data_IF_274574474742
#
_entry.id   IF_274574474742
#
_cell.length_a   1.000
_cell.length_b   1.000
_cell.length_c   1.000
_cell.angle_alpha   90.00
_cell.angle_beta   90.00
_cell.angle_gamma   90.00
#
_symmetry.space_group_name_H-M   'P 1'
#
loop_
_entity.id
_entity.type
_entity.pdbx_description
1 polymer ?
#
# COMPACT_ATOMS: atom_id res chain seq x y z
N UNK A 1 -27.28 11.68 -4.92
CA UNK A 1 -26.42 12.56 -3.88
C UNK A 1 -24.76 12.28 -4.96
N UNK A 2 -23.94 12.21 -5.35
CA UNK A 2 -23.14 11.71 -6.43
C UNK A 2 -23.40 12.03 -7.85
N UNK A 3 -25.03 11.86 -8.19
CA UNK A 3 -25.23 12.86 -9.26
C UNK A 3 -25.44 14.37 -10.00
N UNK A 4 -24.77 15.03 -8.73
CA UNK A 4 -24.83 16.44 -8.79
C UNK A 4 -23.49 16.68 -8.85
N UNK A 5 -22.75 15.80 -9.39
CA UNK A 5 -21.13 16.70 -9.65
C UNK A 5 -20.94 15.78 -11.07
N UNK A 6 -19.97 16.56 -11.86
CA UNK A 6 -19.22 15.78 -13.01
C UNK A 6 -18.36 15.17 -13.06
N UNK A 7 -17.58 15.03 -11.76
CA UNK A 7 -16.52 14.10 -11.43
C UNK A 7 -16.68 13.58 -10.17
N UNK A 8 -16.05 12.00 -9.96
CA UNK A 8 -16.37 11.30 -8.44
C UNK A 8 -15.28 10.61 -8.35
N UNK A 9 -14.23 10.85 -7.39
CA UNK A 9 -13.01 10.39 -7.57
C UNK A 9 -13.08 9.61 -6.33
N UNK A 10 -12.99 8.18 -6.24
CA UNK A 10 -13.06 6.97 -5.54
C UNK A 10 -12.21 6.28 -5.01
N UNK A 11 -11.68 6.27 -4.09
CA UNK A 11 -10.52 6.04 -3.17
C UNK A 11 -11.01 4.72 -2.17
N UNK A 12 -11.73 3.99 -2.75
CA UNK A 12 -12.13 3.02 -1.45
C UNK A 12 -12.06 1.67 -1.61
N UNK A 13 -11.82 0.60 -1.03
CA UNK A 13 -12.12 -0.64 -1.03
C UNK A 13 -12.62 -1.25 -1.88
N UNK A 14 -11.90 -2.69 -1.91
CA UNK A 14 -12.51 -3.37 -3.27
C UNK A 14 -14.05 -3.78 -3.43
N UNK A 15 -14.46 -4.33 -2.47
CA UNK A 15 -15.92 -4.18 -2.19
C UNK A 15 -17.12 -3.40 -2.24
N UNK A 16 -16.49 -2.15 -1.90
CA UNK A 16 -17.05 -0.95 -1.80
C UNK A 16 -17.61 -0.24 -3.31
N UNK A 17 -16.02 -0.51 -3.85
CA UNK A 17 -16.43 -0.32 -5.43
C UNK A 17 -17.05 -1.24 -6.09
N UNK A 18 -16.78 -2.56 -5.70
CA UNK A 18 -18.03 -3.57 -6.67
C UNK A 18 -19.44 -3.16 -6.32
N UNK A 19 -19.75 -2.88 -5.25
CA UNK A 19 -20.83 -2.61 -4.62
C UNK A 19 -21.64 -1.21 -5.46
N UNK A 20 -20.16 0.12 -5.46
CA UNK A 20 -20.51 1.12 -6.19
C UNK A 20 -20.94 0.76 -7.77
N UNK A 21 -20.75 0.18 -8.49
CA UNK A 21 -20.31 0.14 -9.90
C UNK A 21 -21.88 -0.57 -10.02
N UNK A 22 -22.45 -1.86 -9.20
CA UNK A 22 -23.46 -2.89 -9.02
C UNK A 22 -24.56 -1.64 -8.68
N UNK A 23 -24.54 -0.97 -7.89
CA UNK A 23 -26.05 -0.08 -7.87
C UNK A 23 -26.18 0.72 -8.85
N UNK A 24 -24.78 1.47 -9.76
CA UNK A 24 -25.05 2.62 -10.84
C UNK A 24 -25.12 1.84 -12.11
N UNK A 25 -24.97 1.06 -12.26
CA UNK A 25 -25.29 -0.51 -13.43
C UNK A 25 -27.16 -0.78 -13.34
N UNK A 26 -27.80 -0.20 -11.78
CA UNK A 26 -28.72 0.14 -12.23
C UNK A 26 -30.04 0.89 -12.23
N UNK A 27 -29.09 1.74 -12.31
CA UNK A 27 -29.42 3.66 -12.75
C UNK A 27 -29.64 3.62 -14.25
N UNK A 28 -30.93 3.83 -14.77
CA UNK A 28 -30.90 4.66 -16.08
C UNK A 28 -30.62 6.21 -15.90
N UNK A 29 -29.34 6.29 -15.57
CA UNK A 29 -29.38 7.73 -15.83
C UNK A 29 -27.66 8.16 -16.57
N UNK A 30 -27.47 9.44 -17.00
CA UNK A 30 -25.72 9.72 -17.21
C UNK A 30 -25.30 9.65 -15.90
N UNK A 31 -24.23 9.43 -15.84
CA UNK A 31 -23.26 8.86 -14.62
C UNK A 31 -22.10 10.27 -14.40
N UNK A 32 -21.53 10.51 -13.33
CA UNK A 32 -20.44 11.61 -13.39
C UNK A 32 -19.20 10.39 -14.04
N UNK A 33 -18.19 11.50 -14.21
CA UNK A 33 -16.89 10.92 -14.59
C UNK A 33 -16.13 10.03 -13.48
N UNK A 34 -16.32 8.87 -13.72
CA UNK A 34 -16.07 8.17 -11.92
C UNK A 34 -14.01 8.25 -12.60
N UNK A 35 -13.60 8.19 -11.32
CA UNK A 35 -11.98 8.16 -11.48
C UNK A 35 -12.03 7.63 -10.06
N UNK A 36 -11.18 6.30 -10.46
CA UNK A 36 -10.24 5.55 -9.34
C UNK A 36 -8.91 5.09 -9.03
N UNK A 37 -8.52 5.08 -8.08
CA UNK A 37 -6.97 5.19 -8.26
C UNK A 37 -6.38 4.34 -6.91
N UNK A 38 -5.03 3.79 -6.64
CA UNK A 38 -4.60 3.22 -5.64
C UNK A 38 -4.26 4.25 -4.40
N UNK A 39 -4.20 4.24 -3.46
CA UNK A 39 -3.95 4.61 -2.43
C UNK A 39 -2.86 4.58 -1.68
N UNK A 40 -1.72 3.28 -2.40
CA UNK A 40 -0.74 2.84 -1.66
C UNK A 40 -0.39 1.87 -3.13
N UNK A 41 0.64 0.83 -2.28
CA UNK A 41 1.30 0.02 -3.35
C UNK A 41 0.40 -1.19 -3.59
N UNK A 42 0.12 -2.32 -4.66
CA UNK A 42 -0.28 -3.26 -4.99
C UNK A 42 0.41 -4.48 -5.58
N UNK A 43 1.12 -4.27 -6.46
CA UNK A 43 2.54 -5.08 -7.32
C UNK A 43 1.39 -6.21 -7.68
N UNK A 44 0.54 -6.28 -8.27
CA UNK A 44 0.00 -7.12 -9.44
C UNK A 44 -1.62 -7.22 -8.84
N UNK A 45 -1.94 -7.30 -7.65
CA UNK A 45 -3.11 -7.94 -7.55
C UNK A 45 -4.84 -7.53 -8.22
N UNK A 46 -3.96 -8.75 -8.69
CA UNK A 46 -5.65 -8.56 -10.30
C UNK A 46 -6.73 -8.38 -9.33
N UNK A 47 -7.36 -8.63 -7.87
CA UNK A 47 -8.44 -8.31 -8.09
C UNK A 47 -8.83 -6.84 -7.86
N UNK A 48 -7.54 -5.81 -6.81
CA UNK A 48 -7.41 -4.46 -6.81
C UNK A 48 -7.33 -3.58 -7.98
N UNK A 49 -6.69 -4.38 -9.18
CA UNK A 49 -6.98 -3.89 -10.27
C UNK A 49 -8.04 -3.95 -10.83
N UNK A 50 -8.81 -5.38 -11.07
CA UNK A 50 -9.96 -5.38 -11.85
C UNK A 50 -11.35 -4.65 -11.46
N UNK A 51 -11.55 -4.67 -9.83
CA UNK A 51 -12.53 -3.72 -9.46
C UNK A 51 -12.55 -2.58 -9.47
N UNK A 52 -11.57 -2.10 -9.59
CA UNK A 52 -11.87 -0.26 -10.24
C UNK A 52 -11.49 -0.04 -11.65
N UNK A 53 -11.43 -0.84 -12.71
CA UNK A 53 -11.48 -0.95 -13.82
C UNK A 53 -12.90 -0.51 -14.25
N UNK A 54 -13.86 -1.10 -13.61
CA UNK A 54 -15.27 -0.36 -13.72
C UNK A 54 -15.76 1.07 -14.01
N UNK A 55 -14.62 2.08 -13.74
CA UNK A 55 -14.52 3.42 -13.84
C UNK A 55 -14.60 3.86 -15.23
N UNK A 56 -14.61 5.40 -15.34
CA UNK A 56 -14.11 6.08 -16.67
C UNK A 56 -12.78 6.02 -16.65
N UNK A 57 -11.94 6.22 -15.50
CA UNK A 57 -10.51 6.19 -15.39
C UNK A 57 -9.92 6.08 -14.33
N UNK A 58 -9.03 4.90 -14.58
CA UNK A 58 -8.06 4.54 -13.20
C UNK A 58 -6.48 5.19 -13.65
N UNK A 59 -6.37 5.36 -12.49
CA UNK A 59 -4.74 6.09 -12.15
C UNK A 59 -3.98 4.94 -11.68
N UNK A 60 -3.33 4.42 -12.34
CA UNK A 60 -1.79 3.29 -11.81
C UNK A 60 -0.88 4.34 -11.45
N UNK A 61 -0.58 3.23 -9.97
CA UNK A 61 0.82 4.02 -9.37
C UNK A 61 2.45 3.65 -10.03
N UNK A 62 2.55 2.11 -11.06
CA UNK A 62 3.27 1.82 -11.45
C UNK A 62 3.03 1.46 -12.86
N UNK A 63 4.05 1.19 -13.59
CA UNK A 63 4.20 0.84 -14.70
C UNK A 63 3.63 -1.05 -15.08
N UNK A 64 3.99 -1.61 -13.87
CA UNK A 64 3.84 -3.02 -13.47
C UNK A 64 2.31 -3.18 -13.72
N UNK A 65 1.82 -2.87 -12.80
CA UNK A 65 0.10 -2.35 -12.40
C UNK A 65 -0.84 -1.85 -13.81
N UNK A 66 0.18 -0.88 -14.61
CA UNK A 66 -0.70 -0.54 -15.33
C UNK A 66 -0.93 -1.54 -16.53
N UNK A 67 0.39 -2.33 -16.84
CA UNK A 67 0.46 -3.39 -18.07
C UNK A 67 -0.80 -4.34 -17.48
N UNK A 68 -0.91 -4.46 -16.25
CA UNK A 68 -1.50 -5.98 -15.93
C UNK A 68 -3.08 -5.16 -16.20
N UNK A 69 -3.36 -4.04 -15.81
CA UNK A 69 -4.41 -3.30 -15.91
C UNK A 69 -4.97 -3.75 -17.89
N UNK A 70 -4.28 -3.03 -18.41
CA UNK A 70 -4.46 -3.00 -19.92
C UNK A 70 -4.27 -4.45 -20.76
N UNK A 71 -3.86 -5.23 -19.78
CA UNK A 71 -4.06 -6.76 -20.36
C UNK A 71 -5.50 -7.30 -19.87
N UNK A 72 -6.12 -6.74 -18.64
CA UNK A 72 -7.55 -6.93 -18.32
C UNK A 72 -8.43 -6.06 -19.35
N UNK A 73 -8.32 -4.75 -19.72
CA UNK A 73 -9.19 -4.13 -20.18
C UNK A 73 -9.31 -4.75 -21.78
N UNK A 74 -7.90 -4.81 -22.18
CA UNK A 74 -8.15 -5.79 -23.85
C UNK A 74 -8.95 -7.19 -23.43
N UNK A 75 -8.84 -8.08 -22.23
CA UNK A 75 -9.13 -9.45 -22.50
C UNK A 75 -10.96 -9.34 -22.18
N UNK A 76 -11.32 -8.43 -21.75
CA UNK A 76 -12.40 -7.81 -21.29
C UNK A 76 -13.46 -6.92 -21.89
N UNK A 77 -12.36 -6.56 -22.95
CA UNK A 77 -13.45 -5.23 -24.09
C UNK A 77 -13.89 -4.21 -22.61
N UNK A 78 -12.94 -3.60 -21.85
CA UNK A 78 -13.47 -2.87 -20.93
C UNK A 78 -13.64 -1.22 -21.47
N UNK A 79 -14.23 -0.72 -21.10
CA UNK A 79 -14.04 0.93 -21.73
C UNK A 79 -12.95 2.05 -20.89
N UNK A 80 -12.76 1.80 -19.77
CA UNK A 80 -11.89 2.51 -18.64
C UNK A 80 -10.53 2.69 -19.66
N UNK A 81 -9.96 4.14 -19.47
CA UNK A 81 -9.07 4.72 -19.18
C UNK A 81 -8.00 4.16 -18.62
N UNK A 82 -7.04 3.62 -18.62
CA UNK A 82 -5.79 3.39 -17.80
C UNK A 82 -5.24 4.48 -18.19
N UNK A 83 -4.70 5.04 -16.72
CA UNK A 83 -3.43 6.21 -16.87
C UNK A 83 -2.36 5.96 -16.30
N UNK A 84 -1.34 5.76 -16.61
CA UNK A 84 0.37 6.15 -15.63
C UNK A 84 0.28 7.40 -14.69
N UNK A 85 -0.49 7.66 -13.96
CA UNK A 85 -0.63 8.43 -12.85
C UNK A 85 0.84 8.79 -11.46
N UNK A 86 1.79 7.69 -11.26
CA UNK A 86 2.85 7.65 -10.53
C UNK A 86 1.87 7.51 -9.08
N UNK A 87 2.78 7.70 -8.36
CA UNK A 87 2.28 7.57 -6.67
C UNK A 87 1.77 8.94 -6.46
N UNK A 88 0.68 9.12 -5.78
CA UNK A 88 0.42 10.49 -5.76
C UNK A 88 1.08 11.26 -4.42
N UNK A 89 1.92 10.45 -3.51
CA UNK A 89 2.72 10.44 -2.46
C UNK A 89 4.27 11.16 -2.61
N UNK A 90 4.39 10.66 -3.81
CA UNK A 90 5.93 11.34 -4.77
C UNK A 90 5.41 11.94 -5.60
N UNK A 91 4.34 12.71 -5.93
CA UNK A 91 3.86 14.35 -6.25
C UNK A 91 4.60 15.31 -5.91
N UNK A 92 4.89 15.07 -4.84
CA UNK A 92 5.55 16.49 -3.92
C UNK A 92 6.82 16.36 -3.56
N UNK A 93 7.28 17.09 -4.19
CA UNK A 93 8.78 16.91 -3.55
C UNK A 93 9.28 17.60 -2.18
N UNK A 94 9.49 15.95 -1.56
CA UNK A 94 9.90 16.44 -0.37
C UNK A 94 11.39 17.01 0.40
N UNK A 95 11.51 17.94 0.90
CA UNK A 95 12.36 18.46 1.60
C UNK A 95 13.39 16.91 1.98
N UNK A 96 14.19 16.42 1.32
CA UNK A 96 15.52 15.93 2.17
C UNK A 96 16.88 16.20 2.27
N UNK A 97 17.21 15.71 3.38
CA UNK A 97 18.67 16.74 3.83
C UNK A 97 19.26 15.41 3.59
N UNK A 98 20.54 15.82 3.84
CA UNK A 98 21.79 14.21 4.54
C UNK A 98 21.65 13.96 5.42
N UNK A 99 20.58 13.45 5.90
CA UNK A 99 20.64 12.64 7.18
C UNK A 99 21.24 11.60 7.12
N UNK A 100 22.14 11.19 8.48
CA UNK A 100 22.23 9.64 8.72
C UNK A 100 22.12 9.22 9.59
N UNK A 101 20.94 9.11 10.13
CA UNK A 101 20.19 8.04 10.92
C UNK A 101 19.89 6.95 9.99
N UNK A 102 19.44 5.70 10.42
CA UNK A 102 19.25 4.56 10.01
C UNK A 102 17.53 4.21 10.91
N UNK A 103 17.09 4.75 9.80
CA UNK A 103 15.03 4.25 10.22
C UNK A 103 14.90 2.70 9.70
N UNK A 104 14.11 2.16 11.10
CA UNK A 104 13.35 0.94 10.66
C UNK A 104 11.61 1.75 10.74
N UNK A 105 11.05 1.56 9.63
CA UNK A 105 10.00 1.98 9.65
C UNK A 105 8.72 0.41 10.07
N UNK A 106 8.09 0.72 11.26
CA UNK A 106 7.54 -0.65 11.49
C UNK A 106 5.97 -0.84 10.51
N UNK A 107 5.27 -2.15 10.36
CA UNK A 107 4.43 -2.15 9.83
C UNK A 107 3.15 -2.94 11.19
N UNK A 108 2.05 -2.28 10.92
CA UNK A 108 1.47 -2.88 11.71
C UNK A 108 0.79 -4.08 12.12
N UNK A 109 0.98 -5.10 11.02
CA UNK A 109 0.86 -6.17 11.01
C UNK A 109 2.14 -7.37 10.53
N UNK A 110 2.99 -6.56 10.45
CA UNK A 110 4.40 -6.87 9.49
C UNK A 110 5.15 -7.03 10.50
N UNK A 111 6.03 -7.99 11.02
CA UNK A 111 5.55 -9.37 11.25
C UNK A 111 4.69 -9.33 12.34
N UNK A 112 3.44 -10.51 12.21
CA UNK A 112 2.02 -10.26 12.90
C UNK A 112 2.50 -11.17 14.62
N UNK A 113 3.18 -11.58 14.27
CA UNK A 113 3.81 -12.89 15.47
C UNK A 113 4.95 -12.24 16.57
N UNK A 114 4.58 -12.29 17.89
CA UNK A 114 4.75 -11.75 19.00
C UNK A 114 6.76 -12.48 18.73
N UNK A 115 6.85 -13.51 18.18
CA UNK A 115 8.49 -14.44 18.64
C UNK A 115 9.03 -13.40 17.31
N UNK A 116 8.63 -13.35 15.83
CA UNK A 116 9.13 -12.76 14.75
C UNK A 116 9.44 -11.20 15.36
N UNK A 117 8.53 -10.28 16.12
CA UNK A 117 8.80 -9.52 16.29
C UNK A 117 9.88 -9.22 17.48
N UNK A 118 10.21 -10.23 18.05
CA UNK A 118 11.42 -10.12 18.89
C UNK A 118 12.77 -10.26 18.67
N UNK A 119 12.18 -11.21 17.18
CA UNK A 119 14.35 -11.58 16.23
C UNK A 119 14.35 -10.45 15.62
N UNK A 120 13.42 -9.67 15.56
CA UNK A 120 13.36 -8.12 14.56
C UNK A 120 14.01 -7.21 15.81
N UNK A 121 13.44 -7.07 16.45
CA UNK A 121 13.95 -5.92 17.25
C UNK A 121 15.59 -6.74 18.03
N UNK A 122 15.70 -7.70 18.39
CA UNK A 122 17.21 -8.39 18.99
C UNK A 122 18.38 -7.82 17.80
N UNK A 123 18.26 -8.59 16.46
CA UNK A 123 18.69 -8.10 15.21
C UNK A 123 19.06 -6.69 15.03
N UNK A 124 17.97 -5.57 15.24
CA UNK A 124 17.67 -4.02 14.81
C UNK A 124 18.84 -3.61 16.24
N UNK A 125 18.46 -4.10 17.84
CA UNK A 125 19.15 -3.77 18.18
C UNK A 125 20.98 -4.34 18.34
N UNK A 126 21.46 -5.06 17.61
CA UNK A 126 22.50 -5.78 17.38
C UNK A 126 23.13 -5.46 15.90
N UNK A 127 22.31 -4.62 15.26
CA UNK A 127 22.80 -3.71 14.16
C UNK A 127 23.25 -2.35 14.60
N UNK A 128 22.23 -1.63 15.69
CA UNK A 128 22.53 -0.76 16.53
C UNK A 128 24.33 -0.59 17.15
N UNK A 129 24.11 -1.76 17.94
CA UNK A 129 25.75 -2.12 18.20
C UNK A 129 26.93 -2.53 17.51
N UNK A 130 26.86 -2.48 16.17
CA UNK A 130 27.84 -2.85 15.65
C UNK A 130 27.93 -1.45 14.94
N UNK A 131 26.81 -0.78 14.64
CA UNK A 131 27.43 0.80 14.34
C UNK A 131 27.12 1.88 14.77
N UNK A 132 28.17 2.39 16.53
CA UNK A 132 27.61 2.93 17.16
C UNK A 132 27.80 4.29 16.88
N UNK A 133 28.49 4.77 15.80
CA UNK A 133 28.44 5.86 15.49
C UNK A 133 27.06 6.42 14.25
N UNK A 134 26.01 5.57 14.17
CA UNK A 134 24.38 5.56 13.54
C UNK A 134 23.70 5.73 14.62
N UNK A 135 22.95 6.64 14.61
CA UNK A 135 21.81 6.25 15.10
C UNK A 135 20.62 5.47 14.87
N UNK A 136 19.99 4.63 14.96
CA UNK A 136 18.98 3.69 14.76
C UNK A 136 17.64 3.84 15.53
N UNK A 137 17.46 4.09 13.88
CA UNK A 137 15.44 4.96 15.04
C UNK A 137 14.53 4.05 14.57
N UNK A 138 14.07 3.43 15.09
CA UNK A 138 12.33 2.28 15.33
C UNK A 138 11.78 3.64 14.88
N UNK A 139 10.95 3.61 13.65
CA UNK A 139 9.53 4.75 14.08
C UNK A 139 8.43 3.79 13.89
N UNK A 140 7.25 3.90 15.07
CA UNK A 140 5.82 3.36 15.08
C UNK A 140 5.60 3.92 14.33
N UNK A 141 3.84 3.48 13.38
CA UNK A 141 3.08 3.72 12.57
C UNK A 141 1.56 4.07 13.71
N UNK A 142 1.39 3.13 14.64
CA UNK A 142 0.51 2.97 15.11
C UNK A 142 0.14 3.47 16.88
N UNK A 143 -0.91 4.63 16.93
CA UNK A 143 -1.18 4.22 18.76
C UNK A 143 -1.53 3.12 19.08
N UNK A 144 -1.24 2.84 20.65
CA UNK A 144 -2.14 1.65 21.35
C UNK A 144 -3.76 2.45 21.62
N UNK A 145 -3.68 3.10 21.15
CA UNK A 145 -5.57 3.94 21.61
C UNK A 145 -5.82 4.62 19.57
N UNK A 146 -5.00 4.43 18.88
CA UNK A 146 -5.38 4.43 17.84
C UNK A 146 -6.73 3.31 16.89
N UNK A 147 -7.90 4.00 16.47
CA UNK A 147 -8.80 3.19 15.68
C UNK A 147 -7.77 2.87 14.54
N UNK A 148 -7.35 2.16 14.83
CA UNK A 148 -6.60 0.79 13.22
C UNK A 148 -8.10 -0.12 13.00
N UNK A 149 -7.90 -0.36 11.72
CA UNK A 149 -8.59 -1.60 11.25
C UNK A 149 -8.52 -2.91 12.38
N UNK A 150 -6.99 -2.46 12.57
CA UNK A 150 -6.02 -3.83 13.26
C UNK A 150 -5.58 -3.95 14.57
N UNK A 151 -5.65 -4.42 15.53
CA UNK A 151 -5.22 -3.47 16.97
C UNK A 151 -3.71 -4.41 17.12
N UNK A 152 -2.96 -3.33 17.01
CA UNK A 152 -1.62 -4.21 17.32
C UNK A 152 -1.12 -4.22 18.43
N UNK A 153 -0.98 -6.08 18.55
CA UNK A 153 -0.90 -6.87 19.82
C UNK A 153 0.13 -7.32 20.31
N UNK A 154 1.39 -6.90 19.01
CA UNK A 154 2.46 -6.90 20.00
C UNK A 154 3.48 -5.89 19.60
N UNK A 155 3.68 -4.67 19.75
CA UNK A 155 4.30 -3.01 19.35
C UNK A 155 5.27 -3.24 19.80
N UNK A 156 6.36 -2.86 18.75
CA UNK A 156 7.74 -3.09 19.22
C UNK A 156 8.33 -2.08 20.48
N UNK A 157 7.21 -1.18 20.74
CA UNK A 157 7.47 0.02 21.73
C UNK A 157 6.96 -1.34 23.03
N UNK A 158 6.41 -1.99 23.09
CA UNK A 158 5.80 -2.70 24.15
C UNK A 158 6.86 -4.00 24.42
N UNK A 159 7.43 -4.69 23.59
CA UNK A 159 8.40 -5.71 23.34
C UNK A 159 9.90 -5.19 24.23
N UNK A 160 10.18 -3.62 23.56
CA UNK A 160 11.50 -3.27 23.94
C UNK A 160 11.67 -2.79 25.65
N UNK A 161 10.03 -2.61 26.54
CA UNK A 161 10.79 -2.16 27.54
C UNK A 161 11.48 -3.29 28.27
N UNK A 162 11.38 -4.59 27.93
CA UNK A 162 11.97 -5.68 28.47
C UNK A 162 13.57 -6.09 28.31
N UNK A 163 14.06 -5.37 27.19
CA UNK A 163 14.99 -5.36 27.08
C UNK A 163 16.04 -3.96 27.22
N UNK A 164 17.58 -4.19 27.10
CA UNK A 164 18.26 -3.28 27.06
C UNK A 164 18.49 -2.29 26.09
N UNK A 165 18.40 -1.76 25.40
CA UNK A 165 18.39 -0.74 24.04
C UNK A 165 20.28 0.28 24.43
N UNK A 166 21.33 -0.06 23.60
CA UNK A 166 22.01 0.63 23.33
C UNK A 166 22.06 2.21 23.31
N UNK A 167 22.51 3.25 23.51
CA UNK A 167 22.60 4.98 23.53
C UNK A 167 21.92 5.48 21.99
N UNK A 168 22.42 5.02 21.06
CA UNK A 168 22.11 5.50 19.31
C UNK A 168 21.14 4.21 19.33
N UNK A 169 20.45 3.61 19.82
CA UNK A 169 18.69 3.17 19.73
C UNK A 169 17.59 4.06 19.97
N UNK A 170 16.89 4.59 19.42
CA UNK A 170 15.37 5.19 19.25
C UNK A 170 14.45 4.51 19.21
N UNK A 171 13.09 4.37 19.99
CA UNK A 171 12.10 4.54 19.60
C UNK A 171 11.25 5.28 19.25
N UNK A 172 10.46 5.88 18.20
CA UNK A 172 10.37 7.39 17.76
C UNK A 172 8.97 7.15 17.36
N UNK A 173 8.06 8.47 17.15
CA UNK A 173 6.81 8.55 16.48
C UNK A 173 6.97 10.08 16.15
N UNK A 174 6.89 9.83 14.30
CA UNK A 174 7.14 11.42 13.45
C UNK A 174 6.40 11.07 12.57
N UNK A 175 6.15 11.87 11.95
CA UNK A 175 5.68 12.80 10.10
C UNK A 175 6.40 11.79 9.62
N UNK A 176 6.22 10.95 8.55
CA UNK A 176 7.44 10.89 7.20
C UNK A 176 7.92 11.44 6.77
N UNK A 177 7.65 13.26 6.50
CA UNK A 177 8.38 14.16 6.14
C UNK A 177 9.49 14.25 7.32
N UNK A 178 9.15 14.58 8.49
CA UNK A 178 10.22 14.89 9.39
C UNK A 178 11.43 13.82 9.62
N UNK A 179 11.01 12.61 8.99
CA UNK A 179 11.93 11.58 9.30
C UNK A 179 13.02 11.59 8.10
N UNK A 180 12.52 12.06 6.67
CA UNK A 180 13.06 12.02 5.57
C UNK A 180 14.02 13.04 5.83
N UNK A 181 14.13 14.15 6.67
CA UNK A 181 14.48 14.80 7.14
C UNK A 181 15.88 14.63 7.18
N UNK A 182 15.86 13.69 8.24
CA UNK A 182 17.18 13.27 8.72
C UNK A 182 17.70 11.29 8.78
N UNK A 183 17.05 11.33 7.40
CA UNK A 183 17.35 9.62 7.43
C UNK A 183 18.30 9.53 6.38
N UNK A 184 19.32 9.15 6.64
CA UNK A 184 20.60 8.50 5.44
C UNK A 184 20.24 6.85 5.37
N UNK A 185 19.49 6.27 5.85
CA UNK A 185 19.09 5.10 5.47
C UNK A 185 17.23 4.29 5.79
N UNK A 186 16.77 3.81 4.80
CA UNK A 186 15.60 3.52 5.29
C UNK A 186 15.44 2.07 4.98
N UNK A 187 15.14 1.46 6.33
CA UNK A 187 14.52 -0.62 6.21
C UNK A 187 13.35 -0.33 6.49
N UNK A 188 12.63 -1.15 6.07
CA UNK A 188 11.22 -1.90 6.36
C UNK A 188 11.02 -3.47 5.75
N UNK A 189 9.90 -3.91 5.87
CA UNK A 189 9.33 -4.81 5.23
C UNK A 189 9.11 -4.86 3.91
N UNK A 190 8.01 -3.86 4.17
CA UNK A 190 7.45 -3.47 3.50
C UNK A 190 6.79 -2.00 3.32
N UNK A 191 6.88 -0.80 3.02
CA UNK A 191 6.19 0.13 3.25
C UNK A 191 6.33 1.49 2.30
N UNK A 192 5.07 2.19 1.98
CA UNK A 192 5.45 2.93 1.14
C UNK A 192 6.79 4.24 0.89
N UNK A 193 6.82 4.06 2.58
CA UNK A 193 8.17 5.28 3.05
C UNK A 193 9.69 4.40 2.27
N UNK A 194 9.86 3.63 1.63
CA UNK A 194 11.03 2.89 1.30
C UNK A 194 10.93 4.03 -0.55
N UNK A 195 9.61 3.86 -0.93
CA UNK A 195 9.80 4.47 -2.40
C UNK A 195 9.88 5.56 -2.19
N UNK A 196 9.14 6.99 -0.90
CA UNK A 196 9.52 7.78 -0.94
C UNK A 196 10.83 8.30 -0.41
N UNK A 197 11.87 7.48 0.66
CA UNK A 197 13.06 7.27 0.74
C UNK A 197 14.06 7.04 -0.51
N UNK A 198 13.84 6.49 -1.68
CA UNK A 198 14.23 5.87 -2.70
C UNK A 198 13.92 7.56 -3.63
N UNK A 199 12.84 7.86 -3.99
CA UNK A 199 12.45 9.23 -5.00
C UNK A 199 13.56 10.29 -4.22
N UNK A 200 14.05 10.34 -2.65
CA UNK A 200 14.63 11.01 -2.35
C UNK A 200 16.38 11.08 -2.27
N UNK A 201 16.56 9.64 -2.76
CA UNK A 201 17.83 8.93 -3.48
C UNK A 201 18.79 9.18 -1.73
N UNK A 202 18.04 8.50 -0.76
CA UNK A 202 18.03 8.04 0.55
C UNK A 202 18.35 6.24 -0.12
N UNK A 203 19.37 5.65 0.36
CA UNK A 203 19.76 4.32 0.55
C UNK A 203 18.25 3.20 1.00
N UNK A 204 17.70 2.49 0.21
CA UNK A 204 16.82 1.81 1.06
C UNK A 204 17.01 0.05 1.51
N UNK A 205 16.72 -0.65 2.30
CA UNK A 205 17.00 -1.85 2.56
C UNK A 205 15.49 -2.97 3.08
N UNK A 206 15.16 -3.50 2.22
CA UNK A 206 13.98 -4.13 2.30
C UNK A 206 14.17 -5.62 3.10
N UNK A 207 13.56 -5.97 4.50
CA UNK A 207 14.04 -6.86 5.27
C UNK A 207 13.42 -7.96 5.04
N UNK A 208 14.68 -8.98 5.14
CA UNK A 208 14.26 -10.70 4.12
C UNK A 208 14.54 -11.20 5.55
N UNK A 209 15.14 -11.12 6.44
CA UNK A 209 15.84 -12.07 7.74
C UNK A 209 14.42 -13.17 7.91
N UNK A 210 13.41 -13.08 7.79
CA UNK A 210 12.57 -13.68 7.95
C UNK A 210 11.45 -14.71 6.74
N UNK A 211 12.15 -14.36 5.63
CA UNK A 211 12.19 -14.69 3.96
C UNK A 211 11.44 -13.79 3.21
N UNK A 212 11.50 -14.24 1.71
CA UNK A 212 10.67 -13.19 0.83
C UNK A 212 9.43 -14.12 0.80
N UNK A 213 8.38 -13.78 1.50
CA UNK A 213 6.87 -14.58 0.93
C UNK A 213 5.54 -13.37 1.42
N UNK A 214 4.84 -13.73 0.76
CA UNK A 214 3.69 -12.60 0.53
C UNK A 214 3.36 -12.23 2.25
N UNK A 215 3.01 -13.00 3.01
CA UNK A 215 3.01 -12.43 4.26
C UNK A 215 3.40 -11.64 4.83
N UNK A 216 4.64 -11.10 4.27
CA UNK A 216 5.74 -9.84 4.80
C UNK A 216 5.58 -9.07 3.57
N UNK A 217 4.82 -9.03 2.51
CA UNK A 217 4.37 -7.84 0.97
C UNK A 217 5.71 -7.76 0.90
N UNK A 218 7.07 -8.47 1.10
CA UNK A 218 8.53 -7.88 0.33
C UNK A 218 8.31 -8.82 -1.10
N UNK A 219 7.73 -10.06 -1.11
CA UNK A 219 8.01 -10.89 -2.82
C UNK A 219 8.39 -9.73 -3.62
N UNK A 220 7.79 -8.36 -3.67
CA UNK A 220 7.71 -7.87 -5.27
C UNK A 220 8.98 -7.36 -5.23
N UNK A 221 10.06 -7.41 -4.49
CA UNK A 221 11.39 -6.72 -4.27
C UNK A 221 12.41 -7.66 -4.46
N UNK A 222 11.99 -8.78 -5.07
CA UNK A 222 12.53 -10.08 -5.39
C UNK A 222 12.77 -9.40 -6.74
N UNK A 223 14.57 -9.20 -7.09
CA UNK A 223 15.21 -8.55 -8.01
C UNK A 223 15.36 -7.13 -7.79
N UNK A 224 14.85 -6.39 -6.96
CA UNK A 224 15.25 -4.93 -6.49
C UNK A 224 16.81 -4.53 -6.64
N UNK A 225 17.30 -5.89 -6.13
CA UNK A 225 18.57 -5.95 -5.54
C UNK A 225 18.64 -4.89 -3.90
N UNK A 226 17.80 -4.67 -3.27
CA UNK A 226 17.43 -4.14 -2.37
C UNK A 226 17.65 -4.71 -1.17
N UNK A 227 16.87 -6.32 -1.27
CA UNK A 227 16.64 -7.22 -0.05
C UNK A 227 18.15 -7.12 0.63
N UNK A 228 17.59 -7.32 1.94
CA UNK A 228 18.90 -7.45 2.92
C UNK A 228 18.38 -8.01 4.07
N UNK A 229 19.81 -8.59 4.41
CA UNK A 229 19.50 -9.61 5.74
C UNK A 229 20.20 -8.44 7.14
N UNK A 230 19.41 -8.60 8.05
CA UNK A 230 20.05 -7.68 9.31
C UNK A 230 21.52 -8.33 9.90
N UNK A 231 21.98 -9.38 9.66
CA UNK A 231 22.79 -9.78 10.16
C UNK A 231 24.19 -9.04 9.31
N UNK A 232 24.00 -9.26 7.83
CA UNK A 232 24.97 -8.65 7.04
C UNK A 232 24.88 -7.49 5.82
N UNK A 233 23.82 -6.98 6.67
CA UNK A 233 23.60 -5.65 5.66
C UNK A 233 24.63 -4.71 5.69
N UNK A 234 25.08 -3.87 5.11
CA UNK A 234 26.44 -2.87 5.06
C UNK A 234 25.76 -1.37 4.81
N UNK A 235 25.45 -0.72 6.45
CA UNK A 235 25.29 0.57 6.41
C UNK A 235 26.12 1.61 5.85
N UNK A 236 27.43 0.96 5.80
CA UNK A 236 28.14 2.18 4.96
C UNK A 236 28.83 1.98 3.78
N UNK A 237 28.15 0.93 2.85
CA UNK A 237 28.36 0.77 1.32
C UNK A 237 26.92 0.16 1.14
N UNK A 238 25.66 1.31 1.46
CA UNK A 238 24.27 0.57 0.96
C UNK A 238 24.38 -0.13 -0.64
N UNK A 239 23.44 -1.39 -0.62
CA UNK A 239 23.44 -1.50 -2.07
C UNK A 239 22.15 -0.66 -2.66
N UNK A 240 22.69 -0.17 -4.02
CA UNK A 240 21.88 0.22 -5.38
C UNK A 240 20.53 -0.32 -5.61
N UNK A 241 19.28 0.29 -5.21
CA UNK A 241 18.28 0.05 -6.36
C UNK A 241 18.71 -0.77 -7.78
N UNK A 242 18.10 -1.75 -8.22
CA UNK A 242 18.36 -2.29 -9.55
C UNK A 242 17.26 -0.93 -10.81
N UNK A 243 18.29 0.10 -11.26
CA UNK A 243 17.50 1.10 -12.36
C UNK A 243 15.75 0.30 -12.87
N UNK A 244 16.06 -0.95 -13.28
CA UNK A 244 15.20 -1.85 -14.46
C UNK A 244 14.09 -2.06 -13.17
N UNK A 245 14.39 -2.60 -12.10
CA UNK A 245 13.26 -2.98 -11.37
C UNK A 245 12.51 -1.66 -10.87
N UNK A 246 13.22 -0.20 -10.19
CA UNK A 246 12.81 1.38 -10.35
C UNK A 246 11.51 1.22 -11.22
N UNK A 247 12.43 1.67 -12.62
CA UNK A 247 11.35 2.40 -13.91
C UNK A 247 10.15 1.33 -13.77
N UNK A 248 10.10 0.04 -13.23
CA UNK A 248 8.54 -0.57 -13.53
C UNK A 248 7.80 0.00 -11.97
N UNK A 249 8.51 -0.10 -11.19
CA UNK A 249 7.68 0.23 -9.43
C UNK A 249 7.24 1.41 -9.16
N UNK A 250 8.49 2.18 -9.23
CA UNK A 250 8.32 3.74 -8.78
C UNK A 250 8.14 5.16 -9.39
N UNK A 251 7.79 4.54 -10.74
CA UNK A 251 7.34 5.65 -12.08
C UNK A 251 7.95 7.10 -11.61
N UNK A 252 9.01 7.62 -11.94
CA UNK A 252 9.55 8.76 -11.41
C UNK A 252 9.15 9.83 -12.43
N UNK A 253 7.99 9.55 -13.68
CA UNK A 253 7.76 10.33 -14.51
C UNK A 253 6.32 10.55 -14.33
N UNK A 254 6.02 11.71 -13.48
CA UNK A 254 4.35 12.24 -13.08
C UNK A 254 3.77 12.94 -14.11
N UNK A 255 2.45 12.45 -14.45
CA UNK A 255 1.83 12.93 -15.73
C UNK A 255 1.76 13.96 -15.35
N UNK A 256 1.30 15.97 -16.05
CA UNK A 256 1.68 17.48 -15.42
C UNK A 256 0.11 17.57 -15.01
N UNK A 257 -0.50 18.40 -14.06
CA UNK A 257 -2.05 18.65 -14.29
C UNK A 257 -2.28 18.94 -15.55
N UNK A 258 -1.62 19.69 -16.52
CA UNK A 258 -2.22 20.22 -17.46
C UNK A 258 -2.15 18.86 -18.18
N UNK A 259 -1.51 17.95 -18.98
CA UNK A 259 -1.72 16.43 -19.79
C UNK A 259 -3.13 15.87 -18.87
N UNK A 260 -3.15 15.89 -17.45
CA UNK A 260 -4.42 15.22 -16.65
C UNK A 260 -5.87 16.19 -17.16
N UNK A 261 -5.78 17.26 -17.34
CA UNK A 261 -6.94 17.80 -17.48
C UNK A 261 -7.19 17.72 -19.05
N UNK A 262 -6.50 17.56 -19.89
CA UNK A 262 -6.15 17.82 -21.25
C UNK A 262 -7.09 15.96 -21.53
N UNK A 263 -6.84 15.06 -20.63
CA UNK A 263 -6.96 13.82 -20.75
C UNK A 263 -8.56 13.69 -20.29
N UNK A 264 -8.93 14.56 -19.39
CA UNK A 264 -10.19 14.70 -18.83
C UNK A 264 -11.22 15.06 -19.67
N UNK A 265 -11.02 16.26 -20.35
CA UNK A 265 -11.87 16.45 -21.45
C UNK A 265 -12.51 15.85 -22.33
N UNK A 266 -11.36 14.75 -23.18
CA UNK A 266 -11.73 13.75 -23.81
C UNK A 266 -12.49 12.67 -23.43
N UNK A 267 -12.36 12.89 -21.91
CA UNK A 267 -12.78 11.51 -21.46
C UNK A 267 -14.71 11.11 -21.74
N UNK A 268 -14.53 10.26 -22.17
CA UNK A 268 -16.21 10.00 -22.15
C UNK A 268 -16.96 9.62 -21.06
N UNK A 269 -17.94 10.59 -21.05
CA UNK A 269 -19.21 10.69 -20.03
C UNK A 269 -20.29 9.50 -19.98
N UNK A 270 -20.15 9.08 -21.40
CA UNK A 270 -20.58 7.41 -21.43
C UNK A 270 -20.22 6.51 -20.03
N UNK A 271 -20.59 5.83 -19.67
CA UNK A 271 -21.07 5.20 -18.28
C UNK A 271 -20.24 3.52 -19.06
N UNK A 272 -18.94 3.16 -18.47
CA UNK A 272 -18.75 1.61 -19.21
C UNK A 272 -20.08 0.62 -19.22
N UNK A 273 -19.56 -0.84 -20.10
CA UNK A 273 -20.55 -1.40 -19.83
C UNK A 273 -20.00 -2.34 -18.46
N UNK A 274 -21.38 -2.19 -18.18
CA UNK A 274 -21.18 -2.70 -16.38
C UNK A 274 -21.15 -4.53 -16.78
N UNK A 275 -21.67 -5.03 -17.56
CA UNK A 275 -21.92 -6.69 -18.10
C UNK A 275 -20.21 -7.06 -18.16
N UNK A 276 -19.43 -6.82 -19.25
CA UNK A 276 -18.21 -6.76 -19.04
C UNK A 276 -17.27 -6.73 -17.79
N UNK A 277 -17.89 -5.79 -17.50
CA UNK A 277 -16.92 -5.25 -16.01
C UNK A 277 -16.74 -6.75 -14.71
N UNK A 278 -18.58 -7.16 -15.11
CA UNK A 278 -18.98 -7.91 -13.85
C UNK A 278 -18.91 -9.27 -14.30
N UNK A 279 -18.33 -9.72 -15.64
CA UNK A 279 -17.56 -11.20 -16.34
C UNK A 279 -15.66 -10.93 -15.99
N UNK A 280 -15.47 -10.15 -15.89
CA UNK A 280 -14.05 -9.80 -15.25
C UNK A 280 -14.02 -10.06 -14.02
N UNK A 281 -14.61 -9.34 -13.54
CA UNK A 281 -14.62 -9.28 -11.62
C UNK A 281 -15.10 -10.72 -11.36
N UNK A 282 -15.91 -11.29 -11.55
CA UNK A 282 -16.09 -12.65 -11.25
C UNK A 282 -15.20 -13.23 -12.20
N UNK A 283 -14.57 -13.71 -12.84
CA UNK A 283 -13.82 -14.59 -13.46
C UNK A 283 -12.28 -14.25 -12.33
N UNK A 284 -11.92 -13.09 -12.02
CA UNK A 284 -10.92 -13.70 -10.78
C UNK A 284 -11.48 -13.23 -9.64
N UNK A 285 -12.93 -12.76 -9.31
CA UNK A 285 -13.25 -13.36 -7.43
C UNK A 285 -14.75 -14.62 -7.92
N UNK A 286 -14.27 -15.84 -7.93
CA UNK A 286 -15.38 -16.42 -8.53
C UNK A 286 -15.75 -16.21 -6.90
N UNK A 287 -17.57 -16.16 -6.70
CA UNK A 287 -17.98 -16.14 -5.50
C UNK A 287 -17.83 -17.47 -4.38
N UNK A 288 -17.22 -18.49 -4.84
CA UNK A 288 -16.47 -19.27 -3.82
C UNK A 288 -15.57 -18.84 -2.91
N UNK A 289 -14.61 -18.76 -3.98
CA UNK A 289 -14.02 -17.60 -2.93
C UNK A 289 -13.95 -16.26 -1.66
N UNK A 290 -15.06 -16.04 -2.35
CA UNK A 290 -15.89 -14.92 -1.04
C UNK A 290 -16.47 -15.30 -0.48
N UNK A 291 -17.01 -16.50 -0.55
CA UNK A 291 -17.45 -17.35 0.28
C UNK A 291 -16.97 -17.97 1.57
N UNK A 292 -15.94 -18.71 0.95
CA UNK A 292 -14.34 -18.98 2.07
C UNK A 292 -13.70 -17.80 2.45
N UNK A 293 -13.85 -16.49 2.19
CA UNK A 293 -13.18 -15.33 2.66
C UNK A 293 -14.08 -15.33 4.26
N UNK A 294 -15.36 -15.02 4.03
CA UNK A 294 -16.46 -14.38 4.77
C UNK A 294 -16.35 -15.67 6.02
N UNK A 295 -16.25 -17.14 5.59
CA UNK A 295 -16.64 -17.62 6.41
C UNK A 295 -15.08 -18.05 7.21
N UNK A 296 -13.81 -17.60 6.84
CA UNK A 296 -12.43 -17.52 7.70
C UNK A 296 -12.52 -16.41 7.93
N UNK A 297 -13.11 -15.06 7.66
CA UNK A 297 -13.30 -14.32 8.60
C UNK A 297 -14.58 -14.55 9.95
N UNK A 298 -15.54 -14.55 10.18
CA UNK A 298 -16.50 -15.45 10.69
C UNK A 298 -15.98 -16.03 11.67
N UNK A 299 -14.84 -17.14 11.27
CA UNK A 299 -13.79 -18.00 12.18
C UNK A 299 -12.68 -16.67 13.18
N UNK A 300 -12.09 -16.47 12.36
CA UNK A 300 -10.39 -15.94 12.90
C UNK A 300 -11.09 -14.31 13.09
N UNK A 301 -12.44 -13.67 12.99
CA UNK A 301 -12.49 -12.38 13.59
C UNK A 301 -13.67 -12.07 13.39
N UNK A 302 -14.54 -12.45 14.40
CA UNK A 302 -16.16 -12.64 14.27
C UNK A 302 -16.88 -11.15 14.21
N UNK A 303 -15.59 -10.59 15.14
CA UNK A 303 -16.34 -9.08 15.30
C UNK A 303 -16.28 -8.12 14.31
N UNK A 304 -15.19 -8.17 13.57
CA UNK A 304 -15.49 -7.53 12.47
C UNK A 304 -16.43 -7.80 11.14
N UNK A 305 -16.13 -9.50 11.12
CA UNK A 305 -17.34 -10.06 10.20
C UNK A 305 -18.61 -9.49 10.76
N UNK A 306 -18.99 -9.00 11.96
CA UNK A 306 -20.11 -8.80 12.39
C UNK A 306 -20.60 -7.14 11.89
N UNK A 307 -19.44 -6.94 12.30
CA UNK A 307 -19.58 -4.82 11.59
C UNK A 307 -19.91 -4.71 9.69
N UNK A 308 -18.99 -5.76 9.34
CA UNK A 308 -19.12 -5.91 8.02
C UNK A 308 -20.19 -6.20 6.98
N UNK A 309 -20.89 -7.17 8.02
CA UNK A 309 -22.08 -7.50 7.75
C UNK A 309 -23.17 -6.99 7.26
N UNK A 310 -24.45 -7.20 6.88
CA UNK A 310 -25.60 -6.33 7.06
C UNK A 310 -26.29 -6.81 8.48
N UNK A 311 -26.08 -7.50 9.08
CA UNK A 311 -26.52 -7.57 10.40
C UNK A 311 -26.40 -6.13 11.07
N UNK A 312 -24.85 -5.78 11.31
CA UNK A 312 -24.80 -4.82 12.08
C UNK A 312 -25.78 -3.18 12.10
N UNK A 313 -26.47 -3.05 10.69
CA UNK A 313 -27.02 -2.34 10.49
C UNK A 313 -28.45 -2.37 10.77
N UNK A 314 -29.13 -3.76 11.20
CA UNK A 314 -30.07 -4.59 12.04
C UNK A 314 -30.12 -4.11 13.45
N UNK A 315 -29.01 -4.10 13.97
CA UNK A 315 -28.62 -4.26 15.53
C UNK A 315 -28.82 -2.63 16.01
N UNK A 316 -28.66 -1.54 14.96
CA UNK A 316 -28.47 -0.22 15.16
C UNK A 316 -30.13 0.57 15.07
N UNK A 317 -30.73 0.07 14.39
CA UNK A 317 -32.16 0.29 14.47
C UNK A 317 -32.72 -0.26 15.41
N UNK A 318 -32.44 -0.82 16.35
CA UNK A 318 -33.79 -1.05 17.28
C UNK A 318 -32.67 -0.70 18.74
N UNK A 319 -32.14 0.20 18.84
CA UNK A 319 -32.10 0.79 20.56
C UNK A 319 -32.29 2.47 20.32
#
# INVERSE_FOLDING_TARGET
>A
MYQNYDIVILSLGNGLLTRFFRNSSKLNLTLPIVITLFPGVIFGDSESIITRLGANILLFNNYYDYQIGNKFKERYNLSCTNILYGYPILRKKHHCSDGNKVYFIDQVKIPDGKKERLLILKKLIALANRYPHKDLVLLLRVHQNDITVHEDKYSYAELAKNMKLPDNFKIERKRTQDALQEMGYCLSFSSTMLFEAESCGIPIGVISDLGVDKKYANTHFKDSGVLVNLDTVDLDSPNTINPTWAELYTNPDSLSSKEFNQLLEVTSTQPPSFDNYFIAVNDVQPVSMVLLRKFKKLIYHPKQFFVDSKLYKLIKFTK
#
